data_IF_092183059641
#
_entry.id   IF_092183059641
#
_cell.length_a   1.000
_cell.length_b   1.000
_cell.length_c   1.000
_cell.angle_alpha   90.00
_cell.angle_beta   90.00
_cell.angle_gamma   90.00
#
_symmetry.space_group_name_H-M   'P 1'
#
loop_
_entity.id
_entity.type
_entity.pdbx_description
1 polymer ?
#
# COMPACT_ATOMS: atom_id res chain seq x y z
N UNK A 1 -14.47 -9.20 -18.35
CA UNK A 1 -12.99 -9.09 -18.92
C UNK A 1 -12.00 -9.30 -18.16
N UNK A 2 -10.66 -10.19 -18.37
CA UNK A 2 -9.86 -10.21 -17.73
C UNK A 2 -8.95 -9.66 -18.64
N UNK A 3 -8.27 -8.47 -17.63
CA UNK A 3 -6.80 -8.05 -18.11
C UNK A 3 -5.62 -8.72 -17.43
N UNK A 4 -5.16 -9.85 -17.95
CA UNK A 4 -4.14 -10.97 -17.74
C UNK A 4 -2.73 -10.22 -17.94
N UNK A 5 -1.91 -9.97 -17.32
CA UNK A 5 -0.77 -9.68 -17.63
C UNK A 5 0.15 -10.35 -16.90
N UNK A 6 1.14 -11.25 -17.88
CA UNK A 6 1.43 -12.56 -17.63
C UNK A 6 3.45 -12.37 -18.25
N UNK A 7 3.74 -11.25 -18.54
CA UNK A 7 5.00 -11.30 -18.70
C UNK A 7 5.31 -10.61 -17.41
N UNK A 8 5.83 -12.13 -16.49
CA UNK A 8 6.53 -12.06 -15.49
C UNK A 8 6.85 -13.37 -15.11
N UNK A 9 6.73 -14.11 -13.62
CA UNK A 9 6.65 -14.98 -12.95
C UNK A 9 5.86 -15.62 -13.01
N UNK A 10 4.86 -15.17 -12.91
CA UNK A 10 2.98 -15.65 -13.25
C UNK A 10 2.33 -16.61 -14.06
N UNK A 11 3.28 -16.26 -15.47
CA UNK A 11 2.75 -16.81 -16.26
C UNK A 11 2.54 -18.29 -16.40
N UNK A 12 3.11 -19.18 -16.00
CA UNK A 12 2.07 -20.84 -15.32
C UNK A 12 0.70 -20.74 -14.84
N UNK A 13 0.65 -19.51 -13.78
CA UNK A 13 -1.01 -19.33 -13.44
C UNK A 13 -1.67 -18.89 -14.53
N UNK A 14 -1.12 -17.89 -15.07
CA UNK A 14 -1.81 -17.30 -16.33
C UNK A 14 -3.12 -18.35 -17.02
N UNK A 15 -1.97 -19.45 -17.50
CA UNK A 15 -2.59 -20.45 -18.38
C UNK A 15 -3.05 -21.48 -17.40
N UNK A 16 -2.94 -21.90 -16.53
CA UNK A 16 -3.77 -22.93 -15.37
C UNK A 16 -5.25 -21.84 -15.28
N UNK A 17 -5.61 -20.53 -15.50
CA UNK A 17 -6.41 -19.38 -15.05
C UNK A 17 -7.49 -19.50 -16.54
N UNK A 18 -6.76 -19.18 -17.48
CA UNK A 18 -7.36 -19.27 -19.11
C UNK A 18 -8.50 -20.89 -18.99
N UNK A 19 -7.47 -22.25 -18.57
CA UNK A 19 -8.29 -23.30 -19.07
C UNK A 19 -9.49 -23.52 -17.82
N UNK A 20 -9.45 -22.99 -17.03
CA UNK A 20 -10.59 -22.67 -15.66
C UNK A 20 -11.70 -21.82 -15.94
N UNK A 21 -11.22 -20.59 -16.89
CA UNK A 21 -12.38 -19.79 -17.51
C UNK A 21 -13.06 -20.78 -18.75
N UNK A 22 -12.26 -21.04 -19.53
CA UNK A 22 -12.89 -22.57 -19.98
C UNK A 22 -14.04 -23.50 -20.05
N UNK A 23 -13.78 -23.82 -18.73
CA UNK A 23 -14.83 -24.77 -17.92
C UNK A 23 -16.36 -24.34 -18.05
N UNK A 24 -16.24 -22.55 -18.62
CA UNK A 24 -17.58 -21.82 -18.57
C UNK A 24 -17.85 -21.68 -20.06
N UNK A 25 -16.60 -20.84 -20.57
CA UNK A 25 -16.99 -20.21 -22.10
C UNK A 25 -17.70 -19.49 -21.89
N UNK A 26 -17.80 -18.63 -23.40
CA UNK A 26 -18.70 -18.01 -24.00
C UNK A 26 -19.58 -18.60 -24.44
N UNK A 27 -20.63 -18.21 -24.12
CA UNK A 27 -22.44 -18.54 -24.54
C UNK A 27 -23.03 -17.39 -25.72
N UNK A 28 -24.29 -17.50 -26.02
CA UNK A 28 -24.88 -16.35 -26.80
C UNK A 28 -25.48 -15.25 -25.91
N UNK A 29 -25.17 -15.53 -24.47
CA UNK A 29 -25.76 -13.92 -23.64
C UNK A 29 -24.56 -13.50 -22.50
N UNK A 30 -23.22 -14.64 -22.58
CA UNK A 30 -22.22 -14.62 -22.17
C UNK A 30 -20.84 -14.02 -22.39
N UNK A 31 -19.90 -12.75 -22.10
CA UNK A 31 -18.78 -13.46 -23.20
C UNK A 31 -17.76 -12.82 -22.13
N UNK A 32 -17.20 -13.59 -22.10
CA UNK A 32 -15.45 -13.68 -21.58
C UNK A 32 -14.57 -13.36 -22.41
N UNK A 33 -14.01 -12.57 -22.33
CA UNK A 33 -13.05 -12.16 -23.09
C UNK A 33 -11.75 -11.74 -22.18
N UNK A 34 -10.48 -12.02 -22.57
CA UNK A 34 -9.35 -12.07 -21.83
C UNK A 34 -8.41 -11.12 -22.82
N UNK A 35 -7.79 -10.33 -22.48
CA UNK A 35 -6.35 -10.12 -22.96
C UNK A 35 -5.01 -10.42 -22.08
N UNK A 36 -4.49 -11.46 -22.89
CA UNK A 36 -3.25 -11.84 -22.73
C UNK A 36 -2.18 -11.67 -22.63
N UNK A 37 -1.24 -10.88 -22.30
CA UNK A 37 0.42 -11.56 -22.59
C UNK A 37 0.96 -11.61 -21.57
N UNK A 38 2.09 -12.84 -22.38
CA UNK A 38 3.18 -13.47 -21.80
C UNK A 38 4.48 -13.09 -22.19
N UNK A 39 5.38 -13.78 -21.39
CA UNK A 39 6.74 -13.43 -21.51
C UNK A 39 7.81 -13.14 -22.79
N UNK A 40 6.83 -13.74 -23.72
CA UNK A 40 7.83 -13.53 -25.74
C UNK A 40 7.26 -12.92 -25.98
N UNK A 41 8.20 -12.01 -26.82
CA UNK A 41 7.91 -10.75 -27.78
C UNK A 41 7.26 -11.32 -28.82
N UNK A 42 5.99 -11.44 -28.92
CA UNK A 42 5.02 -11.02 -30.28
C UNK A 42 3.95 -12.11 -29.48
N UNK A 43 3.68 -12.44 -27.97
CA UNK A 43 2.51 -13.29 -27.58
C UNK A 43 1.29 -13.20 -27.00
N UNK A 44 1.45 -11.44 -27.53
CA UNK A 44 -0.03 -10.76 -26.51
C UNK A 44 -1.33 -11.36 -27.58
N UNK A 45 -2.45 -11.36 -26.83
CA UNK A 45 -3.39 -12.07 -27.86
C UNK A 45 -4.47 -11.89 -26.87
N UNK A 46 -5.80 -11.21 -28.02
CA UNK A 46 -7.44 -10.97 -27.21
C UNK A 46 -8.13 -12.96 -27.62
N UNK A 47 -8.38 -13.43 -26.34
CA UNK A 47 -9.29 -14.53 -26.31
C UNK A 47 -10.47 -14.12 -26.16
N UNK A 48 -11.67 -14.65 -27.22
CA UNK A 48 -12.87 -14.85 -26.75
C UNK A 48 -13.09 -16.40 -26.33
N UNK A 49 -12.92 -16.45 -24.67
CA UNK A 49 -12.86 -18.12 -24.27
C UNK A 49 -14.10 -18.61 -24.89
N UNK A 50 -13.64 -20.11 -25.28
CA UNK A 50 -15.04 -21.41 -25.95
C UNK A 50 -14.76 -22.23 -24.09
N UNK A 51 -16.14 -22.80 -24.60
CA UNK A 51 -16.07 -23.88 -23.94
C UNK A 51 -15.26 -24.98 -24.21
N UNK A 52 -14.82 -25.79 -23.10
CA UNK A 52 -14.25 -27.15 -23.56
C UNK A 52 -14.26 -27.81 -21.57
N UNK A 53 -13.29 -29.39 -22.13
CA UNK A 53 -12.98 -29.27 -20.54
C UNK A 53 -11.91 -29.99 -20.80
N UNK A 54 -11.25 -29.48 -21.13
CA UNK A 54 -9.31 -29.89 -21.33
C UNK A 54 -8.85 -28.79 -20.26
N UNK A 55 -8.42 -29.35 -19.00
CA UNK A 55 -7.67 -28.87 -18.02
C UNK A 55 -6.26 -28.29 -18.10
N UNK A 56 -5.80 -29.09 -19.38
CA UNK A 56 -4.27 -29.01 -19.68
C UNK A 56 -3.91 -28.05 -21.10
N UNK A 57 -4.79 -27.94 -21.53
CA UNK A 57 -4.15 -27.59 -23.14
C UNK A 57 -5.87 -26.17 -23.21
N UNK A 58 -5.35 -24.57 -23.37
CA UNK A 58 -5.59 -23.69 -24.28
C UNK A 58 -6.67 -23.62 -25.36
N UNK A 59 -7.96 -24.05 -25.49
CA UNK A 59 -8.70 -24.14 -26.62
C UNK A 59 -9.47 -22.81 -27.25
N UNK A 60 -9.07 -21.84 -26.40
CA UNK A 60 -9.47 -20.82 -27.25
C UNK A 60 -8.65 -20.24 -28.17
N UNK A 61 -9.64 -19.39 -29.25
CA UNK A 61 -8.23 -19.20 -30.28
C UNK A 61 -8.68 -17.14 -30.50
N UNK A 62 -7.65 -16.82 -30.74
CA UNK A 62 -7.39 -15.58 -30.61
C UNK A 62 -8.34 -14.76 -31.76
N UNK A 63 -8.92 -13.09 -31.46
CA UNK A 63 -9.59 -12.41 -32.13
C UNK A 63 -8.87 -11.66 -32.95
N UNK A 64 -8.77 -11.58 -34.09
CA UNK A 64 -8.58 -9.81 -34.72
C UNK A 64 -9.37 -9.10 -33.71
N UNK A 65 -8.71 -8.45 -33.50
CA UNK A 65 -9.05 -7.02 -32.94
C UNK A 65 -8.94 -5.64 -34.05
N UNK A 66 -8.10 -5.78 -34.70
CA UNK A 66 -7.41 -4.61 -36.27
C UNK A 66 -6.95 -3.93 -35.77
N UNK A 67 -5.64 -4.01 -34.76
CA UNK A 67 -5.13 -3.43 -34.54
C UNK A 67 -5.75 -2.22 -33.52
N UNK A 68 -6.79 -2.56 -32.89
CA UNK A 68 -7.74 -1.40 -32.24
C UNK A 68 -6.70 -1.29 -30.52
N UNK A 69 -6.63 -2.73 -30.11
CA UNK A 69 -6.09 -2.58 -28.84
C UNK A 69 -4.36 -3.09 -28.84
N UNK A 70 -4.33 -4.05 -29.55
CA UNK A 70 -3.08 -4.42 -29.92
C UNK A 70 -2.36 -3.99 -31.01
N UNK A 71 -1.45 -3.20 -30.69
CA UNK A 71 -0.80 -2.49 -31.93
C UNK A 71 0.57 -2.88 -32.67
N UNK A 72 0.15 -3.96 -32.92
CA UNK A 72 1.80 -5.22 -33.54
C UNK A 72 1.59 -6.04 -33.29
N UNK A 73 2.76 -6.49 -32.24
CA UNK A 73 2.09 -8.09 -32.17
C UNK A 73 2.39 -8.16 -30.20
N UNK A 74 3.23 -6.85 -29.56
CA UNK A 74 3.55 -6.60 -28.48
C UNK A 74 2.17 -5.94 -27.51
N UNK A 75 1.74 -5.63 -26.42
CA UNK A 75 1.47 -4.35 -25.61
C UNK A 75 1.87 -4.23 -24.17
N UNK A 76 2.41 -2.90 -23.70
CA UNK A 76 2.92 -2.42 -22.55
C UNK A 76 1.09 -2.63 -21.34
N UNK A 77 1.17 -3.81 -21.01
CA UNK A 77 -0.17 -3.79 -19.67
C UNK A 77 0.61 -2.51 -18.74
N UNK A 78 1.07 -2.57 -18.44
CA UNK A 78 1.35 -1.14 -17.43
C UNK A 78 1.05 -0.27 -17.87
N UNK A 79 0.82 0.50 -19.12
CA UNK A 79 0.55 1.04 -20.01
C UNK A 79 -1.18 1.44 -19.48
N UNK A 80 -1.55 2.66 -18.78
CA UNK A 80 -3.18 2.94 -18.82
C UNK A 80 -3.88 3.09 -20.34
N UNK A 81 -3.02 3.57 -21.09
CA UNK A 81 -3.62 3.71 -23.04
C UNK A 81 -3.59 2.17 -23.11
N UNK A 82 -3.22 1.16 -23.02
CA UNK A 82 -3.88 -0.57 -22.89
C UNK A 82 -5.14 -0.78 -22.49
N UNK A 83 -4.83 -0.63 -20.97
CA UNK A 83 -6.54 -1.02 -20.41
C UNK A 83 -7.71 -0.22 -21.44
N UNK A 84 -7.21 0.89 -21.34
CA UNK A 84 -8.38 1.93 -21.96
C UNK A 84 -9.00 1.05 -23.00
N UNK A 85 -7.92 1.08 -24.04
CA UNK A 85 -8.32 0.69 -25.12
C UNK A 85 -9.00 -0.83 -25.41
N UNK A 86 -8.58 -1.53 -24.12
CA UNK A 86 -9.43 -3.74 -24.03
C UNK A 86 -10.83 -2.97 -23.91
N UNK A 87 -11.01 -2.28 -22.61
CA UNK A 87 -12.24 -1.83 -21.92
C UNK A 87 -12.91 -1.39 -22.96
N UNK A 88 -12.40 -0.35 -23.59
CA UNK A 88 -13.59 0.40 -24.90
C UNK A 88 -13.15 -0.45 -25.78
N UNK A 89 -12.84 -1.71 -26.09
CA UNK A 89 -12.90 -2.16 -27.33
C UNK A 89 -13.47 -2.91 -26.82
N UNK A 90 -13.99 -4.00 -25.96
CA UNK A 90 -14.65 -5.05 -25.43
C UNK A 90 -16.15 -4.33 -25.53
N UNK A 91 -16.61 -3.28 -25.10
CA UNK A 91 -17.32 -2.62 -24.73
C UNK A 91 -18.10 -2.44 -26.35
N UNK A 92 -17.88 -1.81 -27.33
CA UNK A 92 -17.70 -2.13 -28.44
C UNK A 92 -18.09 -3.15 -29.35
N UNK A 93 -17.44 -4.15 -29.45
CA UNK A 93 -17.92 -5.21 -30.19
C UNK A 93 -18.31 -6.53 -29.28
N UNK A 94 -18.65 -6.19 -28.24
CA UNK A 94 -19.69 -7.11 -27.21
C UNK A 94 -20.65 -6.50 -26.20
N UNK A 95 -20.86 -5.97 -26.39
CA UNK A 95 -22.10 -4.79 -25.72
C UNK A 95 -22.80 -5.70 -24.78
N UNK A 96 -22.61 -5.34 -23.41
CA UNK A 96 -23.53 -6.10 -22.65
C UNK A 96 -24.68 -5.17 -21.77
N UNK A 97 -25.55 -5.93 -20.99
CA UNK A 97 -25.97 -5.24 -19.95
C UNK A 97 -25.42 -5.14 -18.57
N UNK A 98 -24.69 -6.11 -18.84
CA UNK A 98 -23.92 -6.43 -17.21
C UNK A 98 -22.61 -6.32 -17.57
N UNK A 99 -21.35 -6.00 -16.96
CA UNK A 99 -20.10 -5.95 -16.83
C UNK A 99 -19.06 -6.46 -15.85
N UNK A 100 -17.91 -7.19 -15.95
CA UNK A 100 -17.23 -7.35 -14.93
C UNK A 100 -15.76 -7.15 -15.91
N UNK A 101 -15.08 -6.69 -14.60
CA UNK A 101 -13.53 -6.39 -15.22
C UNK A 101 -12.75 -6.84 -14.65
N UNK A 102 -11.79 -8.16 -14.70
CA UNK A 102 -10.79 -8.18 -13.54
C UNK A 102 -9.56 -7.67 -14.20
N UNK A 103 -8.42 -7.21 -13.25
CA UNK A 103 -6.90 -6.89 -13.24
C UNK A 103 -6.57 -7.57 -12.79
N UNK A 104 -5.28 -8.77 -13.40
CA UNK A 104 -4.75 -9.82 -12.68
C UNK A 104 -3.55 -9.61 -12.69
N UNK A 105 -2.78 -9.76 -12.10
CA UNK A 105 -1.23 -10.18 -11.32
C UNK A 105 -0.83 -9.76 -10.28
N UNK A 106 0.59 -9.37 -10.17
CA UNK A 106 0.98 -8.80 -8.74
C UNK A 106 -0.05 -7.39 -8.62
N UNK A 107 0.18 -7.13 -7.19
CA UNK A 107 -0.43 -6.97 -7.07
C UNK A 107 0.70 -5.52 -5.60
N UNK A 108 0.41 -4.62 -4.86
CA UNK A 108 1.61 -3.46 -3.79
C UNK A 108 0.63 -2.80 -3.23
N UNK A 109 -0.93 -2.72 -3.47
CA UNK A 109 -1.73 -2.00 -3.31
C UNK A 109 -1.21 -0.48 -3.45
N UNK A 110 -1.20 0.64 -2.87
CA UNK A 110 -1.19 2.22 -2.55
C UNK A 110 0.04 2.44 -2.75
N UNK A 111 0.94 1.59 -1.83
CA UNK A 111 2.61 1.87 -1.51
C UNK A 111 3.50 0.95 -2.05
N UNK A 112 5.11 1.40 -2.42
CA UNK A 112 6.30 0.33 -3.10
C UNK A 112 6.19 -0.63 -2.05
N UNK A 113 6.77 -1.81 -2.19
CA UNK A 113 6.81 -3.04 -1.51
C UNK A 113 8.52 -2.74 -0.70
N UNK A 114 8.52 -2.57 0.69
CA UNK A 114 9.46 -2.39 1.11
C UNK A 114 10.51 -3.43 1.52
N UNK A 115 10.06 -4.76 1.29
CA UNK A 115 10.80 -6.13 1.72
C UNK A 115 11.63 -6.57 0.77
N UNK A 116 11.88 -7.56 0.36
CA UNK A 116 12.82 -8.23 -0.13
C UNK A 116 12.55 -8.97 -1.83
N UNK A 117 12.72 -8.46 -2.42
CA UNK A 117 12.52 -8.79 -3.58
C UNK A 117 12.08 -8.90 -5.04
N UNK A 118 10.91 -7.46 -4.43
CA UNK A 118 10.05 -6.15 -6.16
C UNK A 118 10.85 -5.79 -6.01
N UNK A 119 10.71 -4.56 -6.59
CA UNK A 119 11.29 -3.17 -7.23
C UNK A 119 10.31 -2.31 -5.48
N UNK A 120 11.16 -1.21 -5.03
CA UNK A 120 10.78 -0.68 -4.01
C UNK A 120 10.04 0.02 -4.67
N UNK A 121 10.23 0.75 -5.80
CA UNK A 121 9.06 1.57 -6.62
C UNK A 121 7.83 1.18 -7.12
N UNK A 122 7.31 -0.23 -7.32
CA UNK A 122 5.90 -0.79 -7.59
C UNK A 122 5.10 -0.75 -6.61
N UNK A 123 4.05 0.00 -7.21
CA UNK A 123 2.93 0.93 -6.07
C UNK A 123 1.99 1.01 -7.18
N UNK A 124 1.43 -0.43 -7.57
CA UNK A 124 0.10 -0.48 -8.35
C UNK A 124 -0.17 -1.76 -8.59
N UNK A 125 -0.24 -2.28 -9.58
CA UNK A 125 -0.71 -4.00 -9.91
C UNK A 125 -0.47 -3.87 -12.01
N UNK A 126 -0.55 -5.03 -12.13
CA UNK A 126 -0.36 -5.28 -13.47
C UNK A 126 1.20 -5.05 -13.90
N UNK A 127 2.31 -5.77 -13.37
CA UNK A 127 3.38 -5.56 -13.11
C UNK A 127 4.19 -6.19 -15.03
N UNK A 128 4.56 -5.54 -15.56
CA UNK A 128 4.82 -5.72 -17.04
C UNK A 128 6.26 -6.05 -16.94
N UNK A 129 6.75 -6.98 -16.95
CA UNK A 129 8.25 -7.27 -16.86
C UNK A 129 9.11 -7.23 -17.79
N UNK A 130 8.99 -7.04 -19.42
CA UNK A 130 9.52 -6.40 -20.09
C UNK A 130 10.05 -5.03 -20.31
N UNK A 131 8.49 -4.68 -20.28
CA UNK A 131 8.89 -2.75 -19.97
C UNK A 131 9.31 -2.27 -19.04
N UNK A 132 8.93 -2.83 -18.07
CA UNK A 132 9.67 -2.87 -16.43
C UNK A 132 8.35 -1.76 -15.86
N UNK A 133 7.04 -1.61 -16.32
CA UNK A 133 6.15 -0.88 -16.08
C UNK A 133 4.75 -1.31 -15.37
N UNK A 134 4.15 -0.52 -14.77
CA UNK A 134 2.87 -0.81 -14.07
C UNK A 134 1.57 -0.31 -13.88
N UNK A 135 0.34 -0.49 -13.81
CA UNK A 135 -0.77 0.46 -13.57
C UNK A 135 -0.79 1.01 -12.18
N UNK A 136 -0.34 2.16 -12.13
CA UNK A 136 -0.95 2.94 -10.87
C UNK A 136 -2.16 3.02 -10.25
N UNK A 137 -2.75 3.27 -9.28
CA UNK A 137 -4.25 2.90 -8.81
C UNK A 137 -4.44 4.51 -9.83
N UNK A 138 -3.85 5.68 -9.94
CA UNK A 138 -4.45 7.12 -10.07
C UNK A 138 -4.53 6.16 -12.18
N UNK A 139 -3.42 5.53 -12.69
CA UNK A 139 -3.75 5.15 -13.98
C UNK A 139 -4.93 4.81 -14.31
N UNK A 140 -5.16 3.48 -13.19
CA UNK A 140 -6.34 2.98 -13.54
C UNK A 140 -7.60 3.76 -13.47
N UNK A 141 -7.92 5.05 -12.68
CA UNK A 141 -8.45 5.68 -12.88
C UNK A 141 -8.63 6.65 -13.93
N UNK A 142 -8.07 7.44 -14.51
CA UNK A 142 -7.52 8.30 -16.36
C UNK A 142 -7.67 6.74 -17.11
N UNK A 143 -7.95 5.67 -16.94
CA UNK A 143 -8.20 4.54 -18.15
C UNK A 143 -9.75 4.96 -17.61
N UNK A 144 -10.10 4.35 -16.71
CA UNK A 144 -11.40 4.58 -16.03
C UNK A 144 -12.79 5.19 -16.03
N UNK A 145 -12.50 6.39 -16.19
CA UNK A 145 -13.13 7.77 -15.34
C UNK A 145 -14.22 7.88 -16.17
N UNK A 146 -14.78 6.99 -17.65
CA UNK A 146 -15.76 7.11 -18.68
C UNK A 146 -16.41 6.14 -18.87
N UNK A 147 -15.68 5.35 -18.29
CA UNK A 147 -16.43 3.82 -17.74
C UNK A 147 -17.55 3.45 -16.40
N UNK A 148 -18.96 2.69 -17.05
CA UNK A 148 -19.32 2.08 -16.09
C UNK A 148 -19.58 0.29 -15.78
N UNK A 149 -18.65 -0.23 -14.54
CA UNK A 149 -18.56 -1.26 -14.39
C UNK A 149 -20.00 -1.71 -13.37
N UNK A 150 -20.26 -3.39 -13.26
CA UNK A 150 -20.85 -3.50 -12.04
C UNK A 150 -20.27 -3.96 -11.15
N UNK A 151 -18.67 -4.77 -11.62
CA UNK A 151 -17.83 -4.57 -10.78
C UNK A 151 -16.69 -4.59 -11.08
N UNK A 152 -15.60 -4.36 -10.48
CA UNK A 152 -14.21 -4.58 -10.91
C UNK A 152 -13.05 -5.09 -9.84
N UNK A 153 -12.71 -6.14 -10.29
CA UNK A 153 -11.83 -7.21 -9.92
C UNK A 153 -10.65 -7.07 -9.77
N UNK A 154 -9.84 -7.36 -8.48
CA UNK A 154 -8.48 -7.72 -8.88
C UNK A 154 -7.83 -8.54 -8.03
N UNK A 155 -7.20 -9.91 -9.39
CA UNK A 155 -6.38 -10.91 -9.25
C UNK A 155 -5.05 -10.45 -8.90
N UNK A 156 -4.72 -10.44 -7.60
CA UNK A 156 -3.39 -9.26 -7.21
C UNK A 156 -3.81 -8.70 -5.29
N UNK A 157 -2.47 -9.32 -5.24
CA UNK A 157 -1.82 -8.86 -3.76
C UNK A 157 -2.20 -7.16 -3.17
N UNK A 158 -2.84 -7.59 -2.06
CA UNK A 158 -3.07 -5.67 -1.16
C UNK A 158 -3.56 -5.36 -2.03
N UNK A 159 -4.95 -5.33 -2.59
CA UNK A 159 -5.41 -4.52 -3.32
C UNK A 159 -6.63 -3.97 -3.37
N UNK A 160 -7.36 -4.87 -1.96
CA UNK A 160 -8.74 -4.62 -1.03
C UNK A 160 -8.68 -3.57 -0.12
N UNK A 161 -8.06 -2.39 -0.71
CA UNK A 161 -7.90 -0.82 0.32
C UNK A 161 -9.17 -0.30 0.02
N UNK A 162 -9.49 0.46 1.53
CA UNK A 162 -10.56 1.46 1.09
C UNK A 162 -10.17 2.74 0.19
N UNK A 163 -8.47 3.06 0.09
CA UNK A 163 -8.04 4.08 -0.72
C UNK A 163 -8.45 3.88 -2.03
N UNK A 164 -8.04 2.48 -2.63
CA UNK A 164 -8.55 1.82 -3.78
C UNK A 164 -9.85 1.40 -4.03
N UNK A 165 -10.94 1.30 -3.13
CA UNK A 165 -11.98 0.87 -3.59
C UNK A 165 -12.86 2.41 -3.25
N UNK A 166 -12.51 3.32 -2.51
CA UNK A 166 -13.15 4.85 -2.43
C UNK A 166 -12.52 5.45 -4.06
N UNK A 167 -11.49 5.22 -4.65
CA UNK A 167 -11.50 5.57 -6.39
C UNK A 167 -12.34 4.88 -7.50
N UNK A 168 -12.12 3.49 -6.80
CA UNK A 168 -13.26 2.51 -7.84
C UNK A 168 -14.50 3.14 -7.79
N UNK A 169 -15.43 3.57 -6.31
CA UNK A 169 -16.93 4.34 -6.37
C UNK A 169 -17.68 4.66 -7.59
N UNK A 170 -16.59 5.92 -8.18
CA UNK A 170 -16.64 6.73 -9.21
C UNK A 170 -17.31 5.58 -10.74
N UNK A 171 -16.44 4.33 -10.83
CA UNK A 171 -16.59 3.49 -12.27
C UNK A 171 -17.23 2.25 -12.04
N UNK A 172 -17.42 1.63 -10.83
CA UNK A 172 -17.55 0.06 -10.40
C UNK A 172 -19.17 0.27 -9.61
N UNK A 173 -19.79 -0.45 -9.39
CA UNK A 173 -20.78 -0.32 -8.48
C UNK A 173 -20.39 -1.30 -7.07
N UNK A 174 -19.53 -2.74 -7.93
CA UNK A 174 -18.93 -3.10 -6.66
C UNK A 174 -17.47 -3.26 -6.71
N UNK A 175 -16.36 -3.19 -5.47
CA UNK A 175 -14.67 -3.97 -5.73
C UNK A 175 -14.58 -5.64 -4.91
N UNK A 176 -13.95 -5.79 -6.11
CA UNK A 176 -13.19 -7.73 -5.34
C UNK A 176 -12.29 -7.74 -4.86
N UNK A 177 -11.51 -7.97 -4.14
CA UNK A 177 -10.01 -8.91 -4.24
C UNK A 177 -9.18 -8.98 -2.43
N UNK A 178 -7.93 -8.70 -2.42
CA UNK A 178 -7.65 -9.62 -1.25
C UNK A 178 -7.16 -8.39 -0.30
N UNK A 179 -6.78 -8.12 0.55
CA UNK A 179 -6.09 -7.17 1.65
C UNK A 179 -4.87 -7.77 2.16
N UNK A 180 -4.66 -8.89 1.60
CA UNK A 180 -3.27 -9.98 1.90
C UNK A 180 -2.68 -10.25 0.49
N UNK A 181 -1.39 -10.45 0.49
CA UNK A 181 -1.07 -11.89 -0.71
C UNK A 181 -2.11 -12.97 -0.96
N UNK A 182 -1.85 -12.73 -2.63
CA UNK A 182 -2.94 -14.01 -3.10
C UNK A 182 -1.80 -14.94 -3.34
N UNK A 183 -2.60 -16.32 -3.25
CA UNK A 183 -1.66 -17.43 -3.86
C UNK A 183 -1.08 -17.01 -5.18
N UNK A 184 -0.59 -18.26 -5.55
CA UNK A 184 0.11 -18.70 -7.29
C UNK A 184 -1.21 -18.15 -8.19
N UNK A 185 -2.13 -19.41 -7.85
CA UNK A 185 -3.01 -19.72 -8.58
C UNK A 185 -4.28 -19.01 -8.71
N UNK A 186 -4.12 -17.33 -7.73
CA UNK A 186 -5.01 -16.25 -8.17
C UNK A 186 -6.57 -16.86 -7.84
N UNK A 187 -7.81 -16.35 -8.72
CA UNK A 187 -9.20 -16.97 -8.48
C UNK A 187 -9.42 -18.12 -9.06
N UNK A 188 -10.17 -18.99 -8.53
CA UNK A 188 -11.00 -19.76 -8.98
C UNK A 188 -11.67 -19.38 -9.80
N UNK A 189 -11.52 -19.43 -11.41
CA UNK A 189 -12.56 -18.68 -12.19
C UNK A 189 -13.26 -19.86 -13.10
N UNK A 190 -13.84 -21.29 -12.24
CA UNK A 190 -14.88 -21.53 -12.54
C UNK A 190 -16.00 -21.17 -12.05
N UNK A 191 -15.60 -20.09 -11.43
CA UNK A 191 -17.08 -19.34 -10.48
C UNK A 191 -17.61 -18.64 -11.96
N UNK A 192 -17.28 -18.44 -12.90
CA UNK A 192 -17.90 -18.05 -14.12
C UNK A 192 -19.04 -18.92 -14.97
N UNK A 193 -18.92 -20.19 -14.28
CA UNK A 193 -20.14 -20.93 -14.65
C UNK A 193 -21.68 -20.38 -14.16
N UNK A 194 -20.95 -19.87 -12.71
CA UNK A 194 -22.72 -19.24 -12.35
C UNK A 194 -22.99 -17.74 -13.22
N UNK A 195 -22.05 -17.36 -14.36
CA UNK A 195 -22.87 -16.55 -15.27
C UNK A 195 -23.38 -17.83 -16.21
N UNK A 196 -23.06 -18.69 -17.20
CA UNK A 196 -23.20 -19.39 -17.42
C UNK A 196 -24.52 -20.05 -17.52
N UNK A 197 -24.70 -20.37 -16.30
CA UNK A 197 -25.88 -21.18 -15.72
C UNK A 197 -26.92 -20.09 -15.53
N UNK A 198 -26.39 -18.79 -14.87
CA UNK A 198 -27.55 -18.18 -14.56
C UNK A 198 -27.03 -16.44 -15.05
N UNK A 199 -27.39 -15.84 -16.41
CA UNK A 199 -27.05 -14.80 -16.88
C UNK A 199 -27.57 -13.30 -15.93
N UNK A 200 -28.54 -14.10 -15.23
CA UNK A 200 -29.30 -12.91 -14.90
C UNK A 200 -28.69 -12.66 -13.27
N UNK A 201 -28.12 -13.57 -12.89
CA UNK A 201 -27.33 -13.18 -11.70
C UNK A 201 -26.93 -11.53 -11.40
N UNK A 202 -27.30 -11.68 -10.16
CA UNK A 202 -27.27 -10.17 -9.89
C UNK A 202 -25.60 -9.64 -9.96
N UNK A 203 -24.95 -8.25 -9.59
CA UNK A 203 -23.29 -8.35 -9.21
C UNK A 203 -23.31 -8.33 -7.73
N UNK A 204 -24.02 -7.93 -6.94
CA UNK A 204 -23.85 -7.97 -5.69
C UNK A 204 -23.75 -9.93 -5.44
N UNK A 205 -24.13 -10.44 -5.86
CA UNK A 205 -24.49 -12.14 -5.64
C UNK A 205 -23.46 -12.59 -6.28
N UNK A 206 -22.71 -12.20 -7.37
CA UNK A 206 -21.75 -12.84 -8.35
C UNK A 206 -20.39 -12.52 -7.47
N UNK A 207 -20.42 -11.48 -7.46
CA UNK A 207 -19.29 -10.93 -6.33
C UNK A 207 -19.22 -12.01 -4.94
N UNK A 208 -20.31 -12.09 -4.25
CA UNK A 208 -20.37 -13.05 -3.42
C UNK A 208 -19.60 -14.75 -3.87
N UNK A 209 -20.69 -14.89 -4.90
CA UNK A 209 -19.57 -16.44 -5.54
C UNK A 209 -18.32 -16.73 -5.42
N UNK A 210 -18.04 -15.23 -5.88
CA UNK A 210 -16.07 -15.20 -6.54
C UNK A 210 -15.57 -15.33 -5.32
N UNK A 211 -15.97 -14.33 -4.03
CA UNK A 211 -15.78 -14.49 -2.41
C UNK A 211 -15.44 -15.96 -2.12
N UNK A 212 -16.99 -16.73 -2.17
CA UNK A 212 -16.96 -18.04 -1.57
C UNK A 212 -16.35 -18.99 -2.33
N UNK A 213 -16.01 -19.09 -3.85
CA UNK A 213 -15.46 -20.09 -4.63
C UNK A 213 -13.90 -19.56 -4.02
N UNK A 214 -13.13 -18.50 -3.86
CA UNK A 214 -11.56 -18.49 -3.39
C UNK A 214 -11.68 -19.10 -2.36
N UNK A 215 -12.67 -18.69 -0.95
CA UNK A 215 -12.97 -19.55 0.45
C UNK A 215 -13.14 -20.95 0.29
N UNK A 216 -13.74 -21.38 -0.51
CA UNK A 216 -13.49 -23.21 -0.55
C UNK A 216 -12.44 -24.09 -1.60
N UNK A 217 -12.09 -22.83 -2.31
CA UNK A 217 -10.39 -23.72 -3.24
C UNK A 217 -9.42 -23.42 -1.81
N UNK A 218 -9.28 -22.65 -1.76
CA UNK A 218 -8.08 -22.25 -0.60
C UNK A 218 -8.52 -22.56 1.12
N UNK A 219 -9.96 -22.74 1.20
CA UNK A 219 -10.22 -23.35 2.70
C UNK A 219 -9.64 -22.01 4.00
N UNK A 220 -9.45 -22.83 4.90
CA UNK A 220 -8.47 -22.40 5.79
C UNK A 220 -7.11 -22.16 6.65
N UNK A 221 -6.53 -22.55 5.51
CA UNK A 221 -4.85 -22.89 5.78
C UNK A 221 -3.95 -21.85 5.26
N UNK A 222 -2.88 -21.42 6.02
CA UNK A 222 -1.89 -20.79 5.31
C UNK A 222 -2.29 -18.74 6.05
N UNK A 223 -1.95 -17.51 5.53
CA UNK A 223 -3.05 -16.57 5.40
C UNK A 223 -3.12 -16.32 3.58
N UNK A 224 -4.72 -16.13 3.55
CA UNK A 224 -5.39 -15.28 2.75
C UNK A 224 -6.70 -14.73 2.84
N UNK A 225 -6.67 -13.72 2.26
CA UNK A 225 -7.95 -13.07 2.62
C UNK A 225 -8.66 -12.93 0.80
N UNK A 226 -10.07 -12.69 1.10
CA UNK A 226 -10.83 -12.01 -0.22
C UNK A 226 -12.41 -11.44 0.14
N UNK A 227 -12.58 -10.18 -0.48
CA UNK A 227 -13.87 -9.85 0.34
C UNK A 227 -14.50 -9.01 -0.84
N UNK A 228 -15.53 -8.57 -1.22
CA UNK A 228 -16.42 -7.95 -2.08
C UNK A 228 -17.46 -7.18 -1.27
N UNK A 229 -16.86 -5.49 -1.96
CA UNK A 229 -17.24 -4.03 -1.34
C UNK A 229 -18.92 -3.58 -2.26
N UNK A 230 -19.64 -2.95 -1.86
CA UNK A 230 -20.76 -2.10 -2.16
C UNK A 230 -19.82 -0.77 -2.41
N UNK A 231 -19.96 -0.71 -3.15
CA UNK A 231 -19.24 0.87 -3.89
C UNK A 231 -20.31 1.99 -3.21
N UNK A 232 -21.69 2.12 -2.47
CA UNK A 232 -22.67 2.79 -2.35
C UNK A 232 -22.83 2.99 -0.88
N UNK A 233 -22.00 2.13 -0.28
CA UNK A 233 -21.71 2.52 1.33
C UNK A 233 -20.40 3.09 1.79
N UNK A 234 -19.35 3.40 0.80
CA UNK A 234 -18.32 4.03 1.12
C UNK A 234 -18.48 5.17 1.37
N UNK A 235 -19.35 6.38 0.83
CA UNK A 235 -20.22 7.80 1.21
C UNK A 235 -20.28 7.65 2.93
N UNK A 236 -20.99 7.10 3.62
CA UNK A 236 -21.36 6.61 4.85
C UNK A 236 -20.11 5.94 5.77
N UNK A 237 -19.28 4.92 5.81
CA UNK A 237 -18.10 4.76 6.10
C UNK A 237 -17.09 5.83 6.55
N UNK A 238 -16.90 6.77 4.87
CA UNK A 238 -15.62 7.40 5.16
C UNK A 238 -16.11 8.95 6.04
N UNK A 239 -17.52 9.14 5.82
CA UNK A 239 -17.60 9.92 6.82
C UNK A 239 -17.60 9.31 8.36
N UNK A 240 -18.00 8.03 8.76
CA UNK A 240 -17.47 7.99 9.84
C UNK A 240 -16.45 7.83 10.13
N UNK A 241 -15.27 7.15 9.86
CA UNK A 241 -13.92 7.38 9.56
C UNK A 241 -13.43 9.03 9.62
N UNK A 242 -13.91 9.78 9.45
CA UNK A 242 -13.45 11.48 9.07
C UNK A 242 -14.34 11.47 10.81
N UNK A 243 -15.76 11.03 11.01
CA UNK A 243 -16.02 11.18 12.72
C UNK A 243 -15.44 11.09 13.22
N UNK A 244 -14.65 9.80 13.55
CA UNK A 244 -13.24 9.36 14.44
C UNK A 244 -11.69 10.08 14.68
N UNK A 245 -11.67 10.39 13.30
CA UNK A 245 -10.49 11.30 13.01
C UNK A 245 -10.68 12.48 13.68
N UNK A 246 -11.72 12.93 13.55
CA UNK A 246 -12.04 14.61 14.16
C UNK A 246 -11.93 14.31 15.75
N UNK A 247 -12.58 13.31 16.35
CA UNK A 247 -12.58 13.28 17.68
C UNK A 247 -11.12 12.76 18.11
N UNK A 248 -10.27 12.29 17.32
CA UNK A 248 -8.88 11.88 17.78
C UNK A 248 -8.16 12.86 17.22
N UNK A 249 -8.12 13.98 16.77
CA UNK A 249 -7.35 15.03 16.06
C UNK A 249 -7.54 15.84 17.67
N UNK A 250 -8.78 16.82 17.95
CA UNK A 250 -9.14 17.40 18.79
C UNK A 250 -8.36 17.26 20.07
N UNK A 251 -7.73 16.04 20.42
CA UNK A 251 -7.73 15.46 21.86
C UNK A 251 -6.30 14.10 21.49
N UNK A 252 -5.12 14.68 20.61
CA UNK A 252 -4.54 14.15 20.00
C UNK A 252 -3.24 13.72 21.24
N UNK A 253 -3.46 15.01 21.96
CA UNK A 253 -2.00 15.09 23.31
C UNK A 253 -2.76 13.95 24.14
N UNK A 254 -3.81 13.29 24.22
CA UNK A 254 -4.72 12.48 25.20
C UNK A 254 -4.52 11.65 25.16
N UNK A 255 -4.64 11.11 23.68
CA UNK A 255 -5.03 9.70 23.02
C UNK A 255 -3.79 9.02 22.34
N UNK A 256 -2.44 9.57 21.94
CA UNK A 256 -1.50 9.32 21.23
C UNK A 256 -1.06 7.99 21.59
N UNK A 257 -0.53 7.66 22.92
CA UNK A 257 -0.11 6.36 23.73
C UNK A 257 -1.18 5.50 22.98
N UNK A 258 -2.34 5.67 23.57
CA UNK A 258 -3.61 4.70 23.35
C UNK A 258 -4.26 4.36 21.78
N UNK A 259 -3.89 5.39 20.76
CA UNK A 259 -3.46 5.03 19.23
C UNK A 259 -2.18 4.38 18.49
N UNK A 260 -1.05 4.65 18.92
CA UNK A 260 -0.19 4.22 19.34
C UNK A 260 -0.01 2.26 19.47
N UNK A 261 -0.55 1.98 20.83
CA UNK A 261 -0.97 0.43 21.17
C UNK A 261 -2.18 0.00 20.25
N UNK A 262 -3.32 0.53 20.55
CA UNK A 262 -3.99 0.33 19.22
C UNK A 262 -3.76 -0.24 17.78
N UNK A 263 -2.93 0.73 16.81
CA UNK A 263 -2.30 0.63 16.15
C UNK A 263 -1.49 -0.62 16.07
N UNK A 264 -0.45 -1.09 17.53
CA UNK A 264 0.38 -1.94 17.41
C UNK A 264 -0.53 -3.61 17.75
N UNK A 265 -1.45 -3.70 18.27
CA UNK A 265 -2.61 -4.32 18.49
C UNK A 265 -3.08 -5.08 16.89
N UNK A 266 -3.75 -4.37 16.00
CA UNK A 266 -4.23 -3.83 15.16
C UNK A 266 -3.84 -5.62 14.09
N UNK A 267 -4.50 -6.29 13.45
CA UNK A 267 -4.17 -7.07 12.12
C UNK A 267 -3.22 -6.16 11.04
N UNK A 268 -2.01 -6.31 10.59
CA UNK A 268 -1.47 -6.05 9.76
C UNK A 268 -1.44 -7.12 8.52
N UNK A 269 -1.29 -6.86 7.29
CA UNK A 269 -0.94 -8.06 6.33
C UNK A 269 0.66 -7.76 5.77
N UNK A 270 0.95 -8.34 4.94
CA UNK A 270 2.18 -8.67 4.44
C UNK A 270 2.83 -7.52 3.97
N UNK A 271 2.09 -6.17 4.07
CA UNK A 271 2.77 -4.90 4.36
C UNK A 271 2.48 -4.33 5.22
N UNK A 272 3.31 -4.45 6.17
CA UNK A 272 2.78 -4.12 7.32
C UNK A 272 2.07 -2.84 7.91
N UNK A 273 1.94 -1.94 6.80
CA UNK A 273 1.61 -0.50 6.65
C UNK A 273 0.38 -0.33 6.22
N UNK A 274 -0.41 -1.41 5.66
CA UNK A 274 -1.90 -1.59 5.80
C UNK A 274 -2.61 -2.69 7.05
N UNK A 275 -3.29 -1.90 7.48
CA UNK A 275 -3.85 -2.32 8.68
C UNK A 275 -5.47 -2.69 8.57
N UNK A 276 -5.89 -4.09 9.23
CA UNK A 276 -7.57 -3.89 8.94
C UNK A 276 -7.97 -2.41 9.42
N UNK A 277 -8.96 -2.03 8.99
CA UNK A 277 -9.89 -0.89 9.25
C UNK A 277 -10.91 -1.62 10.51
N UNK A 278 -11.20 -2.35 10.24
CA UNK A 278 -12.53 -2.73 11.29
C UNK A 278 -11.97 -3.54 12.67
N UNK A 279 -10.84 -3.85 12.58
CA UNK A 279 -9.82 -4.36 14.07
C UNK A 279 -9.24 -2.44 14.41
N UNK A 280 -9.00 -2.25 14.06
CA UNK A 280 -8.18 -0.95 14.53
C UNK A 280 -9.19 0.07 15.10
N UNK A 281 -10.45 0.36 14.38
CA UNK A 281 -11.33 1.07 15.29
C UNK A 281 -11.40 0.00 16.40
N UNK A 282 -11.73 -1.30 16.40
CA UNK A 282 -12.27 -2.09 17.29
C UNK A 282 -11.01 -2.21 18.74
N UNK A 283 -9.88 -1.68 18.18
CA UNK A 283 -8.63 -1.51 19.27
C UNK A 283 -8.74 -0.15 19.57
N UNK A 284 -9.23 0.89 18.82
CA UNK A 284 -9.20 2.25 19.42
C UNK A 284 -10.31 2.02 20.61
N UNK A 285 -11.37 1.05 20.40
CA UNK A 285 -12.41 1.14 21.32
C UNK A 285 -11.83 0.82 22.63
N UNK A 286 -11.36 -0.31 22.75
CA UNK A 286 -10.28 -0.93 24.12
C UNK A 286 -9.61 0.19 24.33
N UNK A 287 -8.49 0.49 23.77
CA UNK A 287 -7.58 1.08 24.55
C UNK A 287 -7.71 2.80 24.97
N UNK A 288 -8.90 3.25 23.95
CA UNK A 288 -9.08 4.73 24.66
C UNK A 288 -10.52 4.95 25.88
N UNK A 289 -10.82 3.62 26.25
CA UNK A 289 -11.99 3.65 26.99
C UNK A 289 -13.17 4.97 26.56
N UNK A 290 -12.38 6.09 25.96
CA UNK A 290 -13.20 7.28 26.28
C UNK A 290 -14.78 6.97 25.07
N UNK A 291 -15.74 7.84 26.29
CA UNK A 291 -17.21 7.67 25.35
C UNK A 291 -17.51 7.79 24.40
N UNK A 292 -16.73 8.79 23.88
CA UNK A 292 -16.96 9.04 22.29
C UNK A 292 -15.98 8.89 21.38
N UNK A 293 -14.96 8.31 21.68
CA UNK A 293 -13.56 7.70 20.96
C UNK A 293 -14.94 6.37 20.68
N UNK A 294 -14.83 5.75 21.61
CA UNK A 294 -16.35 4.31 21.68
C UNK A 294 -17.56 4.29 21.09
N UNK A 295 -17.69 5.60 20.55
CA UNK A 295 -18.87 5.80 19.82
C UNK A 295 -18.59 5.51 18.05
N UNK A 296 -17.47 6.72 17.84
CA UNK A 296 -17.11 6.79 16.40
C UNK A 296 -16.61 5.61 16.14
N UNK A 297 -15.84 4.50 16.70
CA UNK A 297 -15.74 3.37 16.47
C UNK A 297 -16.26 2.52 16.08
N UNK A 298 -16.87 1.93 17.11
CA UNK A 298 -18.79 1.33 16.64
C UNK A 298 -18.97 1.90 15.63
N UNK A 299 -19.17 3.06 15.44
CA UNK A 299 -19.81 2.97 13.75
C UNK A 299 -18.75 2.92 12.79
N UNK A 300 -17.83 2.82 12.58
CA UNK A 300 -16.64 2.60 11.97
C UNK A 300 -16.97 1.10 11.46
N UNK A 301 -16.73 0.48 12.95
CA UNK A 301 -17.16 -0.65 13.04
C UNK A 301 -18.48 -1.32 11.81
N UNK A 302 -19.55 -0.95 12.49
CA UNK A 302 -20.72 -1.21 11.41
C UNK A 302 -21.14 -0.96 10.11
N UNK A 303 -20.16 0.60 10.05
CA UNK A 303 -20.16 0.65 8.54
C UNK A 303 -19.30 -0.24 7.63
N UNK A 304 -18.28 -0.47 8.41
CA UNK A 304 -17.44 -1.75 7.32
C UNK A 304 -18.30 -3.30 7.18
N UNK A 305 -18.90 -3.44 7.75
CA UNK A 305 -19.80 -4.84 8.08
C UNK A 305 -21.66 -4.78 7.45
N UNK A 306 -21.33 -3.59 7.17
CA UNK A 306 -22.95 -2.98 6.21
C UNK A 306 -22.26 -2.73 4.63
N UNK A 307 -20.73 -2.55 4.44
CA UNK A 307 -20.11 -2.11 3.11
C UNK A 307 -19.48 -3.08 2.83
N UNK A 308 -19.19 -4.16 3.64
CA UNK A 308 -18.32 -5.42 2.86
C UNK A 308 -19.58 -6.64 2.70
N UNK A 309 -20.11 -6.74 1.40
CA UNK A 309 -20.76 -7.93 0.95
C UNK A 309 -20.38 -9.57 1.49
N UNK A 310 -19.50 -9.55 1.22
CA UNK A 310 -18.78 -10.82 1.71
C UNK A 310 -17.06 -11.24 1.69
N UNK A 311 -16.54 -11.63 2.42
CA UNK A 311 -15.35 -12.02 3.25
C UNK A 311 -15.41 -13.70 3.62
N UNK A 312 -13.71 -14.07 3.14
CA UNK A 312 -13.38 -14.87 4.12
C UNK A 312 -11.89 -14.89 4.38
N UNK A 313 -11.50 -15.25 5.14
CA UNK A 313 -9.94 -15.42 5.30
C UNK A 313 -9.83 -16.49 6.05
N UNK A 314 -8.05 -16.94 5.76
CA UNK A 314 -7.69 -17.83 6.26
C UNK A 314 -7.17 -18.15 8.05
N UNK A 315 -7.27 -18.85 8.93
CA UNK A 315 -6.86 -19.09 10.41
C UNK A 315 -6.18 -18.17 10.42
N UNK A 316 -5.11 -17.70 9.84
CA UNK A 316 -3.91 -17.14 10.63
C UNK A 316 -4.14 -15.88 10.22
N UNK A 317 -5.24 -15.10 9.29
CA UNK A 317 -5.69 -14.07 8.99
C UNK A 317 -7.23 -13.56 9.79
N UNK A 318 -7.13 -14.39 10.66
CA UNK A 318 -8.64 -14.18 11.66
C UNK A 318 -9.17 -13.31 12.03
N UNK A 319 -8.13 -12.17 11.72
CA UNK A 319 -8.98 -10.40 12.40
C UNK A 319 -8.81 -9.39 11.44
N UNK A 320 -9.27 -10.03 10.30
CA UNK A 320 -9.50 -9.75 9.05
C UNK A 320 -11.06 -9.46 8.88
N UNK A 321 -11.27 -8.31 8.47
CA UNK A 321 -12.92 -7.85 8.05
C UNK A 321 -13.34 -7.28 6.83
N UNK A 322 -12.59 -7.67 5.87
CA UNK A 322 -12.19 -7.16 4.40
C UNK A 322 -11.91 -6.22 3.88
N UNK A 323 -11.51 -4.85 4.34
CA UNK A 323 -11.10 -3.45 4.09
C UNK A 323 -9.46 -3.30 5.12
N UNK A 324 -8.75 -3.25 4.31
CA UNK A 324 -7.34 -2.74 4.99
C UNK A 324 -7.47 -0.86 4.58
N UNK A 325 -6.59 0.02 5.58
CA UNK A 325 -6.28 1.00 5.21
C UNK A 325 -5.06 1.20 5.70
N UNK A 326 -4.09 2.54 4.68
CA UNK A 326 -3.14 2.86 4.77
C UNK A 326 -2.73 3.34 6.28
N UNK A 327 -2.00 2.66 6.99
CA UNK A 327 -1.56 3.67 8.42
C UNK A 327 -0.14 2.89 8.87
N UNK A 328 0.89 3.69 8.26
CA UNK A 328 2.54 2.91 8.44
C UNK A 328 2.78 3.89 9.95
N UNK A 329 3.61 3.03 10.34
CA UNK A 329 4.00 3.39 11.46
C UNK A 329 5.31 4.38 12.12
N UNK A 330 5.73 5.06 11.12
CA UNK A 330 6.64 5.89 11.00
C UNK A 330 6.75 6.62 9.97
N UNK A 331 6.52 8.38 10.01
CA UNK A 331 6.36 9.14 9.96
C UNK A 331 6.48 9.89 8.23
N UNK A 332 8.19 9.06 7.99
CA UNK A 332 8.54 9.82 6.72
C UNK A 332 8.11 8.30 5.66
N UNK A 333 7.46 6.76 6.21
CA UNK A 333 6.36 6.01 5.21
C UNK A 333 5.61 7.12 4.55
N UNK A 334 4.82 7.51 5.90
CA UNK A 334 3.41 8.44 5.39
C UNK A 334 3.81 9.87 4.70
N UNK A 335 4.84 10.47 4.92
CA UNK A 335 5.26 11.23 4.09
C UNK A 335 5.71 11.22 2.20
N UNK A 336 6.29 9.89 2.27
CA UNK A 336 6.80 9.51 1.20
C UNK A 336 5.66 8.59 0.49
N UNK A 337 4.23 8.44 0.75
CA UNK A 337 3.05 8.46 0.24
C UNK A 337 2.43 10.05 -0.27
N UNK A 338 1.72 10.41 1.10
CA UNK A 338 0.89 11.30 1.05
C UNK A 338 1.87 12.81 0.63
N UNK A 339 2.68 12.73 0.37
CA UNK A 339 3.76 14.26 -0.78
C UNK A 339 3.54 13.90 -1.74
N UNK A 340 3.11 12.15 -2.37
CA UNK A 340 3.17 12.49 -3.85
C UNK A 340 1.34 12.80 -4.35
N UNK A 341 1.44 13.63 -5.17
CA UNK A 341 0.85 14.36 -5.55
C UNK A 341 -0.29 13.62 -6.32
N UNK A 342 -0.49 11.95 -6.94
CA UNK A 342 -1.10 10.89 -7.51
C UNK A 342 -2.32 10.61 -6.99
N UNK A 343 -2.04 10.73 -5.67
CA UNK A 343 -3.55 10.01 -4.90
C UNK A 343 -4.72 10.83 -4.12
N UNK A 344 -4.94 11.65 -5.13
CA UNK A 344 -5.90 12.38 -4.91
C UNK A 344 -7.47 12.15 -4.13
N UNK A 345 -8.10 10.72 -4.59
CA UNK A 345 -9.70 10.96 -4.03
C UNK A 345 -9.51 10.74 -2.37
N UNK A 346 -8.94 10.16 -1.86
CA UNK A 346 -9.35 9.32 -0.63
C UNK A 346 -8.35 10.74 0.25
N UNK A 347 -7.66 11.21 -0.26
CA UNK A 347 -6.87 11.88 0.79
C UNK A 347 -7.75 13.49 0.74
N UNK A 348 -8.33 13.87 -0.29
CA UNK A 348 -8.75 14.91 -0.47
C UNK A 348 -10.49 15.03 -0.17
N UNK A 349 -10.80 13.90 -0.11
CA UNK A 349 -12.35 13.96 0.56
C UNK A 349 -12.36 12.99 2.40
N UNK A 350 -11.31 12.61 2.41
CA UNK A 350 -11.47 12.03 4.04
C UNK A 350 -10.72 13.05 4.92
N UNK A 351 -10.82 12.57 6.47
CA UNK A 351 -9.64 13.84 7.23
C UNK A 351 -8.60 12.68 7.57
N UNK A 352 -7.85 11.34 7.01
CA UNK A 352 -7.33 10.38 7.68
C UNK A 352 -5.59 11.21 7.64
N UNK A 353 -5.46 11.54 6.98
CA UNK A 353 -4.14 11.87 6.56
C UNK A 353 -3.91 13.02 7.17
N UNK A 354 -4.59 14.36 7.82
CA UNK A 354 -4.41 15.31 8.83
C UNK A 354 -4.67 14.06 10.46
N UNK A 355 -5.25 13.18 9.97
CA UNK A 355 -5.43 12.38 11.73
C UNK A 355 -4.12 11.76 12.06
N UNK A 356 -3.27 11.31 10.81
CA UNK A 356 -2.06 10.86 10.76
C UNK A 356 -0.87 11.93 11.01
N UNK A 357 -1.10 12.65 10.51
CA UNK A 357 -0.08 13.79 10.59
C UNK A 357 -0.19 14.37 12.17
N UNK A 358 -1.31 14.67 12.35
CA UNK A 358 -1.60 14.87 14.09
C UNK A 358 -1.24 14.04 14.86
N UNK A 359 -1.41 12.93 14.74
CA UNK A 359 -0.52 11.12 15.14
C UNK A 359 1.00 11.27 15.62
N UNK A 360 1.63 11.56 14.31
CA UNK A 360 2.86 11.63 14.18
C UNK A 360 3.32 12.82 14.80
N UNK A 361 2.96 14.08 14.70
CA UNK A 361 3.16 15.21 15.53
C UNK A 361 3.21 15.09 17.18
N UNK A 362 2.37 14.47 17.59
CA UNK A 362 1.86 14.34 19.15
C UNK A 362 3.14 13.44 19.65
N UNK A 363 3.09 12.32 18.69
CA UNK A 363 4.10 11.26 19.33
C UNK A 363 5.40 11.71 19.02
N UNK A 364 6.20 12.25 18.45
CA UNK A 364 7.24 13.37 18.03
C UNK A 364 7.69 13.91 19.10
N UNK A 365 6.74 14.60 19.79
CA UNK A 365 6.95 15.90 21.14
C UNK A 365 7.05 14.96 22.19
N UNK A 366 6.81 13.59 22.69
CA UNK A 366 6.85 12.46 23.71
C UNK A 366 8.27 12.10 24.04
N UNK A 367 9.08 12.26 22.79
CA UNK A 367 10.63 11.91 22.49
C UNK A 367 11.42 12.73 23.64
N UNK A 368 11.24 13.52 24.36
CA UNK A 368 12.61 13.83 25.53
C UNK A 368 13.57 13.02 26.18
N UNK A 369 14.60 13.57 25.99
CA UNK A 369 15.40 12.63 26.53
C UNK A 369 16.31 13.07 27.67
N UNK A 370 16.31 12.61 28.98
CA UNK A 370 16.66 12.25 30.17
C UNK A 370 17.94 12.54 30.20
N UNK A 371 19.55 13.04 30.41
CA UNK A 371 20.79 12.78 30.07
C UNK A 371 21.01 12.46 31.36
N UNK A 372 22.69 12.09 31.35
CA UNK A 372 23.33 11.44 32.60
C UNK A 372 24.74 11.68 32.88
N UNK A 373 24.80 12.45 33.38
CA UNK A 373 26.88 12.76 34.30
C UNK A 373 27.58 12.44 33.09
N UNK A 374 28.88 13.75 33.04
CA UNK A 374 30.10 14.02 33.13
C UNK A 374 31.56 13.03 33.32
N UNK A 375 32.42 13.89 32.58
CA UNK A 375 33.95 13.68 33.12
C UNK A 375 34.65 14.62 32.67
N UNK A 376 36.30 14.94 33.35
CA UNK A 376 37.05 16.51 32.93
C UNK A 376 38.59 15.52 32.68
N UNK A 377 39.23 15.98 32.09
CA UNK A 377 39.94 17.37 32.27
C UNK A 377 40.87 17.84 31.11
N UNK A 378 41.68 19.11 30.95
CA UNK A 378 41.95 19.84 31.55
C UNK A 378 43.35 20.49 31.19
N UNK A 379 43.49 21.96 31.05
CA UNK A 379 44.93 22.89 31.30
C UNK A 379 44.32 24.31 31.09
N UNK A 380 43.66 25.39 32.29
CA UNK A 380 42.85 26.24 32.15
C UNK A 380 41.48 25.86 31.43
N UNK A 381 40.66 25.32 31.91
CA UNK A 381 39.20 24.55 31.65
C UNK A 381 38.73 25.67 30.95
N UNK A 382 38.22 25.52 29.78
CA UNK A 382 36.95 25.94 29.04
C UNK A 382 35.73 24.94 28.85
N UNK A 383 35.27 24.99 29.92
CA UNK A 383 33.70 23.80 30.53
C UNK A 383 33.16 24.23 28.95
N UNK A 384 32.73 23.67 28.22
CA UNK A 384 31.92 23.13 27.61
C UNK A 384 30.15 22.50 28.33
N UNK A 385 29.65 22.77 28.32
CA UNK A 385 28.53 22.46 28.67
C UNK A 385 27.28 22.00 27.15
N UNK A 386 27.07 20.41 26.69
CA UNK A 386 25.94 20.23 26.05
C UNK A 386 24.70 20.84 26.65
N UNK A 387 23.98 22.16 26.17
CA UNK A 387 22.96 22.28 27.06
C UNK A 387 21.38 22.27 25.89
N UNK A 388 21.75 22.08 25.05
CA UNK A 388 21.03 21.30 23.86
C UNK A 388 21.56 20.75 22.79
N UNK A 389 20.57 19.70 22.27
CA UNK A 389 20.60 19.34 21.08
C UNK A 389 19.48 19.22 20.50
N UNK A 390 19.46 20.33 19.83
CA UNK A 390 17.86 20.07 18.63
C UNK A 390 18.36 19.48 17.32
N UNK A 391 17.70 18.58 17.03
CA UNK A 391 17.68 18.36 15.25
C UNK A 391 16.44 19.17 14.52
N UNK A 392 17.05 19.59 13.91
CA UNK A 392 16.23 19.53 12.57
C UNK A 392 16.41 19.08 11.34
N UNK A 393 15.57 18.49 11.11
CA UNK A 393 15.41 17.92 9.72
C UNK A 393 15.12 18.97 8.49
N UNK A 394 15.94 18.83 7.09
CA UNK A 394 15.39 19.85 6.40
C UNK A 394 16.23 19.27 4.82
N UNK A 395 15.09 19.22 3.96
CA UNK A 395 15.35 18.49 2.87
C UNK A 395 16.28 16.85 2.43
N UNK A 396 16.01 16.42 4.03
CA UNK A 396 16.52 14.80 3.79
C UNK A 396 18.07 14.83 4.69
N UNK A 397 18.89 15.75 5.17
CA UNK A 397 19.52 16.00 5.89
C UNK A 397 19.61 16.23 7.54
N UNK A 398 19.89 15.57 8.69
CA UNK A 398 19.50 15.45 9.62
C UNK A 398 20.54 16.91 10.34
N UNK A 399 20.17 18.26 10.26
CA UNK A 399 20.84 19.56 10.78
C UNK A 399 20.63 19.13 12.57
N UNK A 400 21.77 18.58 13.11
CA UNK A 400 22.05 18.43 14.51
C UNK A 400 22.72 19.72 15.05
N UNK A 401 21.72 20.62 15.87
CA UNK A 401 22.39 22.06 16.60
C UNK A 401 22.73 21.82 17.79
N UNK A 402 23.53 21.37 18.15
CA UNK A 402 24.64 21.07 19.41
C UNK A 402 24.83 22.65 19.78
N UNK A 403 24.44 22.88 20.84
CA UNK A 403 24.48 23.98 21.65
C UNK A 403 25.50 24.23 22.69
N UNK A 404 26.50 24.39 22.11
CA UNK A 404 28.16 24.47 23.34
C UNK A 404 27.96 25.56 24.11
N UNK A 405 27.61 25.60 25.41
CA UNK A 405 27.69 27.11 26.39
C UNK A 405 29.26 26.74 26.94
N UNK A 406 29.83 27.88 26.93
CA UNK A 406 31.01 28.37 27.72
C UNK A 406 31.55 29.49 28.72
N UNK A 407 31.55 29.57 29.60
CA UNK A 407 31.53 30.62 30.31
C UNK A 407 33.43 31.50 30.40
N UNK A 408 34.21 30.83 29.13
CA UNK A 408 35.34 31.23 29.18
C UNK A 408 35.71 31.75 27.73
N UNK A 409 34.98 31.57 26.67
CA UNK A 409 34.83 31.52 25.35
C UNK A 409 33.89 32.77 24.44
N UNK A 410 34.84 33.59 23.75
CA UNK A 410 33.41 34.19 22.57
C UNK A 410 33.50 33.11 21.54
N UNK A 411 32.09 33.32 20.77
CA UNK A 411 32.53 33.02 19.73
C UNK A 411 33.62 33.07 18.45
N UNK A 412 34.13 34.25 18.10
CA UNK A 412 34.93 34.78 17.83
C UNK A 412 36.24 34.19 18.18
N UNK A 413 36.65 32.91 18.86
CA UNK A 413 37.92 32.48 18.69
C UNK A 413 37.73 30.97 18.63
N UNK A 414 36.79 30.42 18.00
CA UNK A 414 36.35 29.34 17.71
C UNK A 414 36.75 29.47 15.58
N UNK A 415 37.88 28.73 15.02
CA UNK A 415 38.50 28.93 13.68
C UNK A 415 37.31 27.60 12.61
N UNK A 416 37.63 26.64 13.78
CA UNK A 416 36.86 25.18 13.05
C UNK A 416 36.17 24.36 13.65
N UNK A 417 35.14 23.71 13.31
CA UNK A 417 34.36 22.69 14.19
C UNK A 417 34.38 21.66 13.42
N UNK A 418 34.82 20.11 13.91
CA UNK A 418 34.61 18.95 13.34
C UNK A 418 34.00 18.28 13.94
N UNK A 419 32.86 16.95 13.49
CA UNK A 419 32.29 15.97 14.00
C UNK A 419 32.90 14.87 13.21
N UNK A 420 33.58 14.07 13.96
CA UNK A 420 33.77 13.06 13.03
C UNK A 420 33.80 11.51 14.32
N UNK A 421 33.11 9.80 13.52
CA UNK A 421 33.23 8.93 14.47
C UNK A 421 34.43 8.71 15.18
N UNK A 422 34.01 8.39 15.96
CA UNK A 422 34.91 7.87 17.19
C UNK A 422 35.92 6.63 17.03
N UNK A 423 35.44 5.74 16.08
CA UNK A 423 36.51 4.71 15.95
C UNK A 423 35.98 4.39 14.26
N UNK A 424 37.04 4.30 14.05
CA UNK A 424 37.54 3.62 12.42
C UNK A 424 37.05 2.10 12.20
N UNK A 425 36.39 1.53 12.28
CA UNK A 425 36.41 -0.05 12.13
C UNK A 425 36.33 -0.55 10.12
N UNK A 426 37.20 -0.87 9.44
CA UNK A 426 37.18 -1.63 8.03
C UNK A 426 35.41 -2.44 7.68
N UNK A 427 35.35 -1.54 6.98
CA UNK A 427 34.81 -2.64 5.04
C UNK A 427 34.65 -1.84 4.18
N UNK A 428 34.95 -1.85 2.67
CA UNK A 428 35.26 -1.17 1.82
C UNK A 428 33.65 -0.64 1.14
N UNK A 429 33.17 0.93 1.12
CA UNK A 429 32.62 1.26 -0.40
C UNK A 429 32.85 2.52 -0.25
N UNK A 430 32.58 2.79 -2.04
CA UNK A 430 32.93 4.04 -2.28
C UNK A 430 32.15 5.05 -1.82
N UNK A 431 32.74 5.97 -2.37
CA UNK A 431 32.87 8.11 -1.54
C UNK A 431 32.22 8.70 -2.86
N UNK A 432 30.72 8.02 -3.32
CA UNK A 432 30.14 9.17 -4.11
C UNK A 432 28.59 9.02 -3.31
N UNK A 433 28.13 10.50 -3.40
CA UNK A 433 26.53 10.56 -3.19
C UNK A 433 26.16 10.44 -1.40
N UNK A 434 26.77 10.54 -0.39
CA UNK A 434 26.49 11.26 0.85
C UNK A 434 26.25 12.46 0.68
N UNK A 435 25.39 13.47 1.03
CA UNK A 435 25.76 14.95 0.74
C UNK A 435 25.53 15.00 2.69
N UNK A 436 25.61 16.26 3.13
CA UNK A 436 26.11 16.76 4.13
C UNK A 436 25.15 16.98 5.21
N UNK A 437 25.15 16.08 5.66
CA UNK A 437 24.00 15.12 6.86
C UNK A 437 23.57 14.00 7.67
N UNK A 438 23.80 12.89 6.87
CA UNK A 438 23.19 11.62 7.01
C UNK A 438 24.34 11.42 8.19
N UNK A 439 23.69 11.16 9.32
CA UNK A 439 24.38 10.80 10.51
C UNK A 439 23.55 9.29 10.45
N UNK A 440 24.70 8.11 11.43
CA UNK A 440 24.44 6.85 11.37
C UNK A 440 24.46 6.66 13.46
N UNK A 441 23.77 5.36 13.94
CA UNK A 441 24.37 5.00 15.22
C UNK A 441 25.63 4.97 15.28
N UNK A 442 26.34 5.10 16.07
CA UNK A 442 27.46 5.17 16.96
C UNK A 442 28.09 6.41 17.21
N UNK A 443 29.27 5.90 18.16
CA UNK A 443 30.01 6.96 19.17
C UNK A 443 30.10 8.10 17.78
N UNK A 444 30.96 8.89 18.48
CA UNK A 444 30.83 10.55 18.11
C UNK A 444 31.54 11.54 18.81
N UNK A 445 32.75 12.05 17.86
CA UNK A 445 33.73 13.07 19.03
C UNK A 445 33.59 14.61 17.88
N UNK A 446 33.08 15.73 19.06
CA UNK A 446 32.78 16.42 18.32
C UNK A 446 34.09 17.42 19.10
N UNK A 447 34.65 18.47 17.85
CA UNK A 447 36.07 18.80 17.87
C UNK A 447 36.02 19.97 17.77
N UNK A 448 36.83 21.36 18.62
CA UNK A 448 36.94 22.37 18.02
C UNK A 448 38.15 23.04 18.11
N UNK A 449 38.94 24.09 17.19
CA UNK A 449 40.14 24.31 17.04
C UNK A 449 39.96 25.86 17.73
N UNK A 450 40.33 26.36 18.62
CA UNK A 450 40.18 27.31 19.51
C UNK A 450 41.50 27.98 19.13
N UNK A 451 42.23 28.09 17.99
CA UNK A 451 43.68 28.79 17.18
C UNK A 451 45.18 28.24 17.66
N UNK A 452 44.97 26.65 17.77
CA UNK A 452 45.82 25.97 18.53
C UNK A 452 46.22 25.41 19.13
N UNK A 453 44.83 25.27 19.82
CA UNK A 453 44.40 24.11 21.17
C UNK A 453 43.08 23.41 20.83
N UNK A 454 42.96 22.44 20.68
CA UNK A 454 41.65 21.59 20.57
C UNK A 454 40.92 21.11 21.77
N UNK A 455 39.52 21.32 21.73
CA UNK A 455 38.81 21.10 22.83
C UNK A 455 38.25 19.94 22.01
N UNK A 456 37.54 19.15 22.54
CA UNK A 456 36.47 18.12 22.11
C UNK A 456 35.80 17.28 23.53
N UNK A 457 34.70 16.78 22.61
CA UNK A 457 33.55 15.93 23.41
C UNK A 457 32.99 15.26 22.96
N UNK A 458 32.64 13.35 23.58
CA UNK A 458 31.60 12.43 22.97
C UNK A 458 30.83 12.41 22.97
N UNK A 459 29.90 12.12 22.13
CA UNK A 459 28.40 11.85 22.47
C UNK A 459 28.18 10.25 21.57
N UNK A 460 27.01 9.46 21.87
CA UNK A 460 26.79 8.20 21.07
C UNK A 460 25.35 8.61 20.41
N UNK A 461 25.48 8.42 19.41
CA UNK A 461 24.00 8.46 18.82
C UNK A 461 23.48 7.03 18.72
N UNK A 462 22.45 6.56 19.34
CA UNK A 462 21.77 5.29 19.73
C UNK A 462 20.49 5.20 18.81
N UNK A 463 20.92 4.21 17.93
CA UNK A 463 19.63 3.56 17.32
C UNK A 463 18.55 3.33 18.34
N UNK A 464 17.24 3.81 18.52
CA UNK A 464 16.38 3.44 19.24
C UNK A 464 15.89 1.90 18.98
N UNK A 465 16.32 1.16 18.45
CA UNK A 465 15.40 -0.52 18.73
C UNK A 465 14.30 -0.11 19.51
N UNK A 466 13.30 -0.22 19.33
CA UNK A 466 11.85 -0.63 19.79
C UNK A 466 11.88 -1.90 19.13
#
# INVERSE_FOLDING_TARGET
MVFLNADNNLYEAALWDINEMETAGSTSDVNIIVLLDGPENGDSSILRVVNDDDEETIHSFPVDDRGKVIKGYEVNMGDPSTLKRFVKWVKNEYPASREVLVIWDHGSGVTGYGGKGFDLLFKGVSYDGTDGDYLTIPEIKDALKKTKLDIIGFDACLMQMIEISWLARNYADFTVGSEELVPNEGWDYQVLNKLTENPDISPEEFSKEIVRAYGEYYGKGGSSTQSAIDSKKLEPLVSAIDSLANILIKNIERFSEDIESARSLTHCYDNPYYIDLYDFAKNLEEETGDGKVKQGAREVMRLVSETVVAEVHARDSKDSYGLSIYFPEQIWNFRAYYASADFLDFVSDSLWDEFLMAYYEASSKQIELKTSKEVYKVNEPVKFKISNVGYKEIGGDLSLKITLESQKIHESMIKDVKLQPSKSLYYSWRPESMPEGQFRPGDYTLSADLGGHTASTTFTIKEKTV
#
